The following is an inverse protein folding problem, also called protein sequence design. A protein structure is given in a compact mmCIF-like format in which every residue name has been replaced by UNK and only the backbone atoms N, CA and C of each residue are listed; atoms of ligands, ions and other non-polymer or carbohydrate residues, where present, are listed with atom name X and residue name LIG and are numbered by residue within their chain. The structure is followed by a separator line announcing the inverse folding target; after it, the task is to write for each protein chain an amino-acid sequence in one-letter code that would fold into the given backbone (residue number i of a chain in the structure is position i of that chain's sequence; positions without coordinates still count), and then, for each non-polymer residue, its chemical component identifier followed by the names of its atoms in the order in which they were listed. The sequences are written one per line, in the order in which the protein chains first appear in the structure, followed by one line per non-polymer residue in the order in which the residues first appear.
data_IF_614363013410
#
_entry.id   IF_614363013410
#
_cell.length_a   1.000
_cell.length_b   1.000
_cell.length_c   1.000
_cell.angle_alpha   90.00
_cell.angle_beta   90.00
_cell.angle_gamma   90.00
#
_symmetry.space_group_name_H-M   'P 1'
#
loop_
_entity.id
_entity.type
_entity.pdbx_description
1 polymer ?
#
# COMPACT_ATOMS: atom_id res chain seq x y z
N UNK A 1 38.44 27.94 -23.29
CA UNK A 1 38.09 26.99 -23.14
C UNK A 1 36.85 27.19 -21.74
N UNK A 2 35.93 26.29 -22.24
CA UNK A 2 34.73 26.68 -20.96
C UNK A 2 35.17 26.01 -19.86
N UNK A 3 34.54 26.69 -18.94
CA UNK A 3 34.89 25.91 -17.34
C UNK A 3 33.18 25.28 -17.32
N UNK A 4 33.25 23.72 -16.47
CA UNK A 4 32.37 22.72 -16.77
C UNK A 4 31.60 23.47 -14.87
N UNK A 5 30.71 24.01 -15.78
CA UNK A 5 29.32 24.72 -14.53
C UNK A 5 28.25 23.47 -14.02
N UNK A 6 29.05 22.66 -13.07
CA UNK A 6 28.37 21.33 -12.07
C UNK A 6 27.20 22.09 -11.77
N UNK A 7 26.17 21.81 -11.97
CA UNK A 7 24.95 22.27 -11.30
C UNK A 7 24.64 21.28 -9.40
N UNK A 8 25.22 21.58 -8.41
CA UNK A 8 25.10 21.07 -7.42
C UNK A 8 23.90 20.90 -6.53
N UNK A 9 22.78 21.63 -6.79
CA UNK A 9 21.38 21.84 -6.72
C UNK A 9 20.79 20.28 -7.43
N UNK A 10 21.25 20.10 -8.27
CA UNK A 10 20.57 18.74 -9.36
C UNK A 10 21.63 17.06 -8.74
N UNK A 11 23.00 17.63 -8.70
CA UNK A 11 23.74 16.66 -7.72
C UNK A 11 22.91 16.02 -6.70
N UNK A 12 22.59 17.09 -5.25
CA UNK A 12 22.03 16.60 -4.47
C UNK A 12 21.17 16.21 -4.52
N UNK A 13 19.91 16.54 -5.32
CA UNK A 13 18.81 16.18 -5.71
C UNK A 13 18.82 14.82 -6.32
N UNK A 14 19.46 14.26 -6.79
CA UNK A 14 19.72 12.97 -7.48
C UNK A 14 20.42 12.20 -6.31
N UNK A 15 21.30 12.62 -5.79
CA UNK A 15 21.58 11.85 -4.38
C UNK A 15 20.41 11.27 -3.95
N UNK A 16 19.59 12.12 -3.31
CA UNK A 16 19.14 12.16 -2.68
C UNK A 16 17.58 10.81 -2.95
N UNK A 17 17.73 10.93 -4.38
CA UNK A 17 16.62 10.10 -4.97
C UNK A 17 17.25 8.71 -5.02
N UNK A 18 18.19 8.91 -5.82
CA UNK A 18 19.28 7.47 -5.20
C UNK A 18 19.11 6.63 -3.70
N UNK A 19 19.29 7.46 -2.54
CA UNK A 19 19.31 6.86 -1.62
C UNK A 19 17.81 6.87 -1.08
N UNK A 20 16.77 7.36 -1.29
CA UNK A 20 15.31 6.89 -1.10
C UNK A 20 15.43 5.41 -1.86
N UNK A 21 15.54 5.73 -3.20
CA UNK A 21 15.45 4.04 -3.97
C UNK A 21 15.53 3.07 -2.92
N UNK A 22 17.40 3.13 -2.88
CA UNK A 22 17.92 1.95 -2.08
C UNK A 22 17.49 1.75 -0.80
N UNK A 23 16.94 1.96 -0.17
CA UNK A 23 16.02 2.00 1.35
C UNK A 23 14.76 1.79 0.91
N UNK A 24 14.21 1.81 -0.20
CA UNK A 24 12.59 1.43 -0.29
C UNK A 24 13.28 -0.41 -1.32
N UNK A 25 14.54 -0.19 -1.74
CA UNK A 25 14.83 -1.61 -2.32
C UNK A 25 14.99 -2.55 -0.99
N UNK A 26 15.99 -2.03 0.23
CA UNK A 26 15.77 -2.60 1.49
C UNK A 26 14.57 -3.49 2.07
N UNK A 27 13.78 -2.08 1.86
CA UNK A 27 11.90 -2.20 2.91
C UNK A 27 11.69 -3.12 1.89
N UNK A 28 11.82 -3.63 0.77
CA UNK A 28 11.28 -4.62 -0.18
C UNK A 28 11.63 -6.01 0.29
N UNK A 29 12.90 -5.90 0.64
CA UNK A 29 13.45 -7.11 0.71
C UNK A 29 12.92 -7.44 2.20
N UNK A 30 13.45 -6.70 3.11
CA UNK A 30 13.11 -7.14 4.55
C UNK A 30 11.76 -7.01 5.19
N UNK A 31 10.79 -6.38 4.29
CA UNK A 31 9.00 -7.06 4.76
C UNK A 31 8.15 -6.87 3.63
N UNK A 32 8.93 -7.36 2.53
CA UNK A 32 8.27 -8.68 1.51
C UNK A 32 6.90 -7.67 0.84
N UNK A 33 6.80 -6.57 0.78
CA UNK A 33 5.60 -5.71 0.36
C UNK A 33 6.24 -4.28 0.31
N UNK A 34 5.61 -3.42 -1.18
CA UNK A 34 5.75 -2.36 -0.57
C UNK A 34 4.02 -1.17 0.20
N UNK A 35 4.04 -0.38 0.98
CA UNK A 35 3.35 0.20 1.25
C UNK A 35 1.89 0.54 0.53
N UNK A 36 2.30 0.76 -0.64
CA UNK A 36 1.18 0.84 -2.33
C UNK A 36 0.64 -0.16 -1.99
N UNK A 37 1.51 -1.42 -2.19
CA UNK A 37 0.81 -2.62 -2.23
C UNK A 37 -0.21 -3.29 -1.17
N UNK A 38 0.86 -3.09 -0.19
CA UNK A 38 -0.49 -3.29 1.44
C UNK A 38 -1.72 -2.70 1.14
N UNK A 39 -1.76 -1.04 1.02
CA UNK A 39 -2.94 -0.60 1.04
C UNK A 39 -3.51 -0.90 -0.04
N UNK A 40 -3.34 -1.30 -1.49
CA UNK A 40 -4.31 -1.86 -2.20
C UNK A 40 -4.79 -3.10 -2.03
N UNK A 41 -4.24 -3.96 -1.04
CA UNK A 41 -4.82 -5.41 -1.44
C UNK A 41 -5.71 -5.06 0.16
N UNK A 42 -5.15 -4.17 1.14
CA UNK A 42 -6.30 -3.56 2.31
C UNK A 42 -7.40 -2.93 1.91
N UNK A 43 -7.54 -2.33 0.93
CA UNK A 43 -8.96 -1.44 -0.28
C UNK A 43 -9.82 -2.48 -0.42
N UNK A 44 -8.97 -3.68 -1.43
CA UNK A 44 -9.51 -4.34 -2.36
C UNK A 44 -10.37 -5.18 -1.43
N UNK A 45 -9.63 -6.11 -0.21
CA UNK A 45 -10.07 -6.72 0.83
C UNK A 45 -11.82 -5.75 1.58
N UNK A 46 -11.29 -5.17 2.23
CA UNK A 46 -12.44 -3.75 2.86
C UNK A 46 -13.60 -4.26 1.67
N UNK A 47 -13.33 -4.08 0.57
CA UNK A 47 -14.54 -3.84 -0.48
C UNK A 47 -15.14 -4.84 -0.40
N UNK A 48 -14.29 -6.25 -0.52
CA UNK A 48 -15.41 -7.62 -0.85
C UNK A 48 -15.92 -7.93 0.36
N UNK A 49 -15.23 -7.61 1.72
CA UNK A 49 -15.91 -7.92 3.01
C UNK A 49 -17.25 -6.80 3.05
N UNK A 50 -17.49 -5.52 2.66
CA UNK A 50 -18.40 -4.73 2.05
C UNK A 50 -19.85 -5.10 1.49
N UNK A 51 -19.03 -5.95 -0.03
CA UNK A 51 -19.86 -6.45 -0.85
C UNK A 51 -20.04 -7.75 -0.11
N UNK A 52 -19.84 -8.52 0.62
CA UNK A 52 -20.40 -10.10 1.38
C UNK A 52 -21.45 -10.02 2.64
N UNK A 53 -21.21 -8.47 2.97
CA UNK A 53 -21.82 -7.96 4.41
C UNK A 53 -23.41 -7.66 3.87
N UNK A 54 -23.21 -6.77 2.74
CA UNK A 54 -24.46 -6.24 1.78
C UNK A 54 -25.02 -7.30 1.23
N UNK A 55 -24.79 -8.11 0.90
CA UNK A 55 -25.45 -9.23 -0.12
C UNK A 55 -25.92 -10.73 1.16
N UNK A 56 -25.76 -10.21 2.51
CA UNK A 56 -25.39 -11.75 3.42
C UNK A 56 -27.65 -11.11 3.57
N UNK A 57 -27.95 -11.98 3.44
CA UNK A 57 -29.28 -12.48 3.62
C UNK A 57 -29.89 -13.13 5.65
N UNK A 58 -30.00 -12.27 6.75
CA UNK A 58 -30.04 -13.23 8.02
C UNK A 58 -31.53 -14.16 7.64
N UNK A 59 -30.82 -15.38 7.63
CA UNK A 59 -31.75 -16.46 7.56
C UNK A 59 -32.83 -16.46 8.32
N UNK A 60 -33.87 -16.55 8.44
CA UNK A 60 -35.08 -16.33 9.44
C UNK A 60 -34.72 -17.22 10.39
N UNK A 61 -34.80 -16.63 11.72
CA UNK A 61 -34.71 -17.66 12.96
C UNK A 61 -35.99 -18.56 12.77
N UNK A 62 -35.58 -19.76 12.14
CA UNK A 62 -36.72 -21.23 12.71
C UNK A 62 -36.53 -21.80 14.00
N UNK A 63 -36.81 -20.76 14.70
CA UNK A 63 -37.90 -21.38 15.64
C UNK A 63 -37.01 -20.99 17.36
N UNK A 64 -37.60 -21.25 18.19
CA UNK A 64 -39.18 -21.86 18.81
C UNK A 64 -39.56 -21.11 19.67
N UNK A 65 -41.18 -20.48 20.16
CA UNK A 65 -41.78 -20.58 20.99
C UNK A 65 -42.07 -21.33 22.37
N UNK A 66 -41.26 -20.53 23.33
CA UNK A 66 -41.25 -21.74 24.14
C UNK A 66 -42.26 -20.55 25.74
N UNK A 67 -43.83 -20.60 25.98
CA UNK A 67 -44.39 -20.38 26.79
C UNK A 67 -45.30 -21.81 27.20
#
# INVERSE_FOLDING_TARGET
MAADIVNLRQFRKQKARSEKEKQAEQNRLSFGRAKAEKNFTSALNEKAEKALDQGRLEKPDDGVGKD
#
